data_IF_401789794697
#
_entry.id   IF_401789794697
#
_cell.length_a   1.000
_cell.length_b   1.000
_cell.length_c   1.000
_cell.angle_alpha   90.00
_cell.angle_beta   90.00
_cell.angle_gamma   90.00
#
_symmetry.space_group_name_H-M   'P 1'
#
loop_
_entity.id
_entity.type
_entity.pdbx_description
1 polymer ?
#
# COMPACT_ATOMS: atom_id res chain seq x y z
N UNK A 1 4.39 -16.28 -15.68
CA UNK A 1 4.00 -16.18 -13.96
C UNK A 1 3.35 -18.13 -13.29
N UNK A 2 3.53 -18.95 -12.77
CA UNK A 2 2.89 -19.92 -11.89
C UNK A 2 2.45 -19.88 -10.52
N UNK A 3 1.13 -19.51 -10.95
CA UNK A 3 0.20 -19.76 -9.62
C UNK A 3 0.31 -20.87 -9.00
N UNK A 4 1.16 -21.00 -7.91
CA UNK A 4 0.58 -22.41 -7.46
C UNK A 4 -0.60 -22.35 -5.85
N UNK A 5 -1.62 -23.06 -6.95
CA UNK A 5 -2.68 -23.20 -6.05
C UNK A 5 -2.04 -24.69 -4.90
N UNK A 6 -2.11 -24.37 -3.74
CA UNK A 6 -1.80 -25.13 -2.89
C UNK A 6 -3.33 -26.39 -2.13
N UNK A 7 -3.14 -27.38 -2.83
CA UNK A 7 -3.76 -28.53 -2.34
C UNK A 7 -4.17 -28.86 -0.70
N UNK A 8 -4.90 -28.84 -0.08
CA UNK A 8 -4.88 -29.59 1.48
C UNK A 8 -4.34 -30.94 1.76
N UNK A 9 -2.99 -31.31 2.14
CA UNK A 9 -3.17 -32.51 2.64
C UNK A 9 -2.57 -32.31 4.26
N UNK A 10 -3.36 -32.70 5.16
CA UNK A 10 -3.16 -32.95 6.30
C UNK A 10 -2.04 -34.21 6.94
N UNK A 11 -1.10 -33.12 7.26
CA UNK A 11 0.10 -33.73 8.23
C UNK A 11 1.63 -34.11 7.05
N UNK A 12 2.66 -33.34 8.28
CA UNK A 12 3.66 -32.91 7.92
C UNK A 12 4.32 -32.18 6.73
N UNK A 13 4.12 -32.15 5.19
CA UNK A 13 4.52 -31.54 4.35
C UNK A 13 4.09 -30.11 4.02
N UNK A 14 3.23 -29.49 5.04
CA UNK A 14 2.55 -28.18 5.05
C UNK A 14 4.06 -27.37 6.05
N UNK A 15 4.96 -28.13 7.17
CA UNK A 15 5.69 -27.50 7.49
C UNK A 15 6.64 -27.27 6.56
N UNK A 16 7.13 -27.64 5.39
CA UNK A 16 8.20 -27.42 4.55
C UNK A 16 8.01 -26.56 3.39
N UNK A 17 6.92 -26.79 3.05
CA UNK A 17 6.10 -25.79 1.39
C UNK A 17 5.85 -24.63 2.35
N UNK A 18 5.47 -24.39 3.64
CA UNK A 18 5.49 -22.98 4.18
C UNK A 18 7.00 -21.88 4.22
N UNK A 19 8.02 -22.81 4.51
CA UNK A 19 9.28 -22.44 4.06
C UNK A 19 9.56 -21.90 2.76
N UNK A 20 8.89 -21.88 1.54
CA UNK A 20 9.20 -21.89 0.59
C UNK A 20 8.15 -20.56 0.28
N UNK A 21 7.33 -20.48 0.88
CA UNK A 21 6.89 -18.90 0.22
C UNK A 21 7.31 -17.88 0.63
N UNK A 22 7.60 -16.90 -0.20
CA UNK A 22 7.96 -15.62 -0.22
C UNK A 22 7.21 -14.27 -0.23
N UNK A 23 5.68 -15.00 -0.81
CA UNK A 23 5.45 -14.12 -1.65
C UNK A 23 4.12 -14.61 -1.41
N UNK A 24 3.11 -13.68 -1.33
CA UNK A 24 1.50 -13.85 -0.81
C UNK A 24 0.83 -13.21 -1.81
N UNK A 25 -0.28 -13.36 -2.78
CA UNK A 25 -1.63 -12.39 -3.19
C UNK A 25 -2.98 -13.00 -3.23
N UNK A 26 -3.65 -12.17 -2.53
CA UNK A 26 -4.96 -12.21 -2.41
C UNK A 26 -5.93 -11.54 -2.96
N UNK A 27 -7.23 -12.22 -3.50
CA UNK A 27 -8.11 -11.53 -4.08
C UNK A 27 -9.67 -11.37 -2.77
N UNK A 28 -9.74 -10.48 -2.43
CA UNK A 28 -10.76 -10.57 -1.74
C UNK A 28 -11.74 -10.29 -2.47
N UNK A 29 -13.25 -10.61 -2.06
CA UNK A 29 -14.19 -9.79 -2.45
C UNK A 29 -15.37 -9.68 -1.86
N UNK A 30 -15.20 -10.48 -0.25
CA UNK A 30 -16.02 -10.09 0.63
C UNK A 30 -14.99 -10.17 1.64
N UNK A 31 -15.83 -10.18 3.76
CA UNK A 31 -14.41 -10.54 4.58
C UNK A 31 -14.12 -11.54 4.95
N UNK A 32 -15.11 -12.65 4.59
CA UNK A 32 -14.90 -14.15 5.04
C UNK A 32 -13.35 -14.77 4.29
N UNK A 33 -13.18 -14.24 3.35
CA UNK A 33 -11.91 -14.44 2.93
C UNK A 33 -10.65 -13.91 3.19
N UNK A 34 -10.96 -12.87 4.20
CA UNK A 34 -10.26 -11.96 4.40
C UNK A 34 -9.35 -12.34 5.20
N UNK A 35 -10.51 -12.97 6.45
CA UNK A 35 -9.88 -13.89 7.97
C UNK A 35 -9.15 -14.99 7.26
N UNK A 36 -9.20 -15.75 6.13
CA UNK A 36 -8.93 -17.15 5.90
C UNK A 36 -7.54 -16.73 5.50
N UNK A 37 -7.15 -15.51 4.39
CA UNK A 37 -5.92 -15.18 4.04
C UNK A 37 -5.11 -14.85 4.73
N UNK A 38 -5.70 -13.84 6.14
CA UNK A 38 -4.58 -13.74 7.13
C UNK A 38 -3.77 -15.10 7.83
N UNK A 39 -4.94 -16.13 8.47
CA UNK A 39 -4.46 -17.04 8.86
C UNK A 39 -3.52 -18.14 8.19
N UNK A 40 -3.60 -18.47 7.19
CA UNK A 40 -2.82 -19.17 6.51
C UNK A 40 -1.91 -18.30 6.29
N UNK A 41 -1.41 -17.28 5.90
CA UNK A 41 -0.54 -16.34 5.53
C UNK A 41 0.83 -16.22 6.88
N UNK A 42 0.02 -15.68 8.22
CA UNK A 42 0.63 -15.86 9.26
C UNK A 42 1.53 -17.11 9.80
N UNK A 43 0.95 -18.27 8.95
CA UNK A 43 2.01 -19.12 9.06
C UNK A 43 3.26 -19.58 8.48
N UNK A 44 3.54 -18.35 7.46
CA UNK A 44 4.46 -18.56 6.65
C UNK A 44 5.70 -17.72 7.19
N UNK A 45 6.93 -18.30 7.91
CA UNK A 45 7.72 -17.69 8.13
C UNK A 45 8.62 -17.11 7.29
N UNK A 46 8.65 -17.44 6.24
CA UNK A 46 9.29 -16.39 5.18
C UNK A 46 8.95 -15.54 4.23
N UNK A 47 7.92 -15.41 4.48
CA UNK A 47 7.07 -14.23 4.04
C UNK A 47 7.60 -13.01 3.57
N UNK A 48 7.89 -12.10 2.43
CA UNK A 48 8.71 -10.75 2.18
C UNK A 48 8.05 -10.20 1.65
N UNK A 49 6.94 -10.52 0.64
CA UNK A 49 5.55 -9.73 -0.06
C UNK A 49 4.45 -10.13 0.36
N UNK A 50 3.51 -8.96 0.84
CA UNK A 50 1.93 -9.57 0.91
C UNK A 50 1.42 -8.41 -0.05
N UNK A 51 0.09 -9.10 -0.95
CA UNK A 51 -0.99 -8.44 -1.87
C UNK A 51 -1.96 -8.63 -1.46
N UNK A 52 -3.00 -7.15 -1.41
CA UNK A 52 -4.21 -7.53 -0.89
C UNK A 52 -5.20 -6.41 -1.89
N UNK A 53 -5.89 -7.14 -2.72
CA UNK A 53 -6.70 -6.83 -3.86
C UNK A 53 -8.19 -6.97 -3.41
N UNK A 54 -8.61 -5.51 -3.24
CA UNK A 54 -9.78 -5.88 -2.22
C UNK A 54 -11.27 -5.73 -3.66
N UNK A 55 -12.07 -6.31 -4.02
CA UNK A 55 -12.96 -5.93 -4.95
C UNK A 55 -14.35 -5.39 -4.44
N UNK A 56 -14.35 -5.73 -2.65
CA UNK A 56 -15.23 -4.87 -1.79
C UNK A 56 -14.65 -4.56 -0.67
N UNK A 57 -14.03 -3.54 -0.20
CA UNK A 57 -13.29 -3.21 0.97
C UNK A 57 -14.33 -3.33 2.39
N UNK A 58 -15.35 -4.15 2.46
CA UNK A 58 -15.95 -4.07 3.59
C UNK A 58 -15.64 -5.16 4.56
N UNK A 59 -15.10 -5.02 5.27
CA UNK A 59 -14.14 -5.59 6.54
C UNK A 59 -15.35 -5.61 7.88
N UNK A 60 -16.40 -6.36 7.79
CA UNK A 60 -17.61 -6.31 8.84
C UNK A 60 -16.62 -6.25 10.33
N UNK A 61 -17.31 -5.59 11.30
CA UNK A 61 -16.45 -5.54 12.40
C UNK A 61 -16.59 -6.76 13.68
N UNK A 62 -17.37 -7.74 13.08
CA UNK A 62 -17.43 -9.13 13.72
C UNK A 62 -16.35 -9.65 13.25
N UNK A 63 -15.43 -9.13 12.30
CA UNK A 63 -14.30 -10.35 11.70
C UNK A 63 -13.27 -8.90 12.51
N UNK A 64 -13.26 -7.94 12.28
CA UNK A 64 -12.27 -6.97 13.06
C UNK A 64 -12.17 -7.19 14.60
N UNK A 65 -13.36 -7.57 15.14
CA UNK A 65 -13.18 -7.97 16.53
C UNK A 65 -12.37 -9.16 16.64
N UNK A 66 -12.56 -10.07 16.07
CA UNK A 66 -12.21 -11.81 16.00
C UNK A 66 -10.82 -11.72 15.58
N UNK A 67 -10.02 -10.60 14.84
CA UNK A 67 -8.59 -10.63 14.56
C UNK A 67 -7.71 -9.84 15.88
N UNK A 68 -8.61 -9.12 16.00
CA UNK A 68 -8.11 -7.87 17.40
C UNK A 68 -7.76 -8.72 18.91
N UNK A 69 -9.05 -9.81 19.28
CA UNK A 69 -9.26 -10.57 20.08
C UNK A 69 -7.81 -12.24 19.97
N UNK A 70 -7.41 -11.85 18.71
CA UNK A 70 -6.36 -13.18 18.84
C UNK A 70 -5.37 -12.55 17.60
N UNK A 71 -4.61 -11.61 18.35
CA UNK A 71 -3.41 -11.02 17.26
C UNK A 71 -2.39 -12.60 17.35
N UNK A 72 -2.26 -13.06 18.37
CA UNK A 72 -0.84 -14.13 17.89
C UNK A 72 -1.53 -15.02 16.50
N UNK A 73 -3.02 -15.25 16.02
CA UNK A 73 -3.38 -15.82 15.21
C UNK A 73 -3.20 -15.09 13.81
N UNK A 74 -4.27 -13.81 14.35
CA UNK A 74 -4.51 -12.92 12.98
C UNK A 74 -3.78 -11.63 12.72
N UNK A 75 -2.98 -11.89 13.57
CA UNK A 75 -1.44 -10.75 12.73
C UNK A 75 -0.24 -11.01 11.91
N UNK A 76 0.20 -10.45 11.19
CA UNK A 76 1.14 -10.42 10.78
C UNK A 76 2.25 -10.16 11.74
N UNK A 77 2.42 -9.17 12.77
CA UNK A 77 3.24 -8.90 13.75
C UNK A 77 4.20 -9.70 13.80
N UNK A 78 4.57 -11.26 13.75
CA UNK A 78 5.31 -11.85 13.68
C UNK A 78 5.93 -12.76 12.46
N UNK A 79 5.69 -11.83 11.10
CA UNK A 79 6.21 -12.22 9.93
C UNK A 79 7.55 -11.40 9.85
N UNK A 80 8.52 -11.75 10.53
CA UNK A 80 10.06 -11.18 11.05
C UNK A 80 10.49 -10.49 9.59
N UNK A 81 10.05 -11.54 8.28
CA UNK A 81 10.60 -11.38 7.10
C UNK A 81 10.28 -10.51 5.79
N UNK A 82 8.51 -9.73 6.66
CA UNK A 82 7.54 -9.00 5.41
C UNK A 82 8.35 -7.67 5.08
N UNK A 83 8.79 -7.46 3.80
CA UNK A 83 9.19 -5.89 3.82
C UNK A 83 8.46 -5.41 2.64
N UNK A 84 7.31 -5.55 2.25
CA UNK A 84 6.68 -5.00 1.03
C UNK A 84 5.25 -5.43 1.48
N UNK A 85 4.15 -4.73 1.11
CA UNK A 85 2.79 -4.74 1.57
C UNK A 85 2.49 -3.65 0.09
N UNK A 86 1.44 -4.52 -0.26
CA UNK A 86 0.46 -3.67 -1.14
C UNK A 86 -0.93 -3.72 -1.02
N UNK A 87 -1.79 -3.20 -1.18
CA UNK A 87 -2.96 -2.69 -0.86
C UNK A 87 -3.61 -2.35 -2.21
N UNK A 88 -4.42 -2.89 -2.64
CA UNK A 88 -5.27 -2.33 -3.81
C UNK A 88 -6.75 -2.70 -3.54
N UNK A 89 -7.56 -1.44 -3.83
CA UNK A 89 -9.72 -1.57 -3.72
C UNK A 89 -9.71 -1.14 -5.09
N UNK A 90 -9.85 -2.46 -6.20
CA UNK A 90 -10.76 -2.61 -7.15
C UNK A 90 -12.24 -2.54 -7.41
N UNK A 91 -12.40 -1.09 -7.10
CA UNK A 91 -14.20 -0.95 -6.80
C UNK A 91 -14.69 -1.88 -8.32
N UNK A 92 -15.15 -2.71 -8.63
CA UNK A 92 -16.04 -3.57 -9.40
C UNK A 92 -17.32 -2.81 -9.59
N UNK A 93 -17.19 -1.41 -10.61
CA UNK A 93 -19.17 -1.20 -10.38
C UNK A 93 -19.93 -1.85 -10.20
N UNK A 94 -20.27 -2.09 -8.71
CA UNK A 94 -22.04 -2.03 -8.26
C UNK A 94 -22.28 -0.81 -8.23
N UNK A 95 -22.89 -0.32 -8.73
CA UNK A 95 -24.03 1.21 -8.33
C UNK A 95 -24.87 1.13 -7.42
N UNK A 96 -24.68 0.04 -6.51
CA UNK A 96 -25.21 0.19 -5.51
C UNK A 96 -24.52 -0.41 -4.02
N UNK A 97 -23.14 0.17 -4.29
CA UNK A 97 -22.77 0.25 -2.94
C UNK A 97 -21.49 1.86 -2.36
N UNK A 98 -22.51 2.31 -2.09
CA UNK A 98 -21.63 3.63 -0.87
C UNK A 98 -21.00 3.41 0.03
N UNK A 99 -19.74 3.02 -0.44
CA UNK A 99 -18.83 3.06 0.90
C UNK A 99 -18.61 4.35 0.84
N UNK A 100 -18.62 4.38 1.99
CA UNK A 100 -18.43 5.65 2.68
C UNK A 100 -16.80 5.82 2.75
N UNK A 101 -16.48 7.21 2.84
CA UNK A 101 -15.30 6.83 2.57
C UNK A 101 -14.23 6.97 4.12
N UNK A 102 -15.22 7.69 5.44
CA UNK A 102 -15.15 7.08 6.30
C UNK A 102 -14.70 5.34 6.66
N UNK A 103 -15.42 4.24 6.19
CA UNK A 103 -15.29 2.81 5.85
C UNK A 103 -14.31 2.01 5.72
N UNK A 104 -13.64 2.90 4.14
CA UNK A 104 -12.65 2.31 3.23
C UNK A 104 -11.35 3.37 4.64
N UNK A 105 -11.45 4.20 5.05
CA UNK A 105 -10.20 4.82 5.75
C UNK A 105 -9.93 4.31 7.62
N UNK A 106 -11.35 3.48 7.95
CA UNK A 106 -11.68 2.56 9.17
C UNK A 106 -10.91 0.90 8.77
N UNK A 107 -10.85 0.51 7.30
CA UNK A 107 -10.67 -0.88 6.97
C UNK A 107 -8.87 -0.86 6.55
N UNK A 108 -8.66 -0.09 5.99
CA UNK A 108 -6.93 0.67 5.72
C UNK A 108 -6.40 0.65 7.40
N UNK A 109 -7.04 1.19 8.33
CA UNK A 109 -6.43 1.33 9.66
C UNK A 109 -6.40 0.13 10.34
N UNK A 110 -7.72 -0.63 10.07
CA UNK A 110 -7.28 -1.71 10.57
C UNK A 110 -6.79 -2.89 9.70
N UNK A 111 -6.61 -2.63 8.93
CA UNK A 111 -5.16 -3.71 8.32
C UNK A 111 -3.70 -3.54 8.31
N UNK A 112 -3.99 -1.88 8.54
CA UNK A 112 -2.72 -1.22 9.28
C UNK A 112 -2.27 -2.30 10.52
N UNK A 113 -2.82 -2.40 11.36
CA UNK A 113 -2.65 -2.34 12.74
C UNK A 113 -2.36 -4.27 13.00
N UNK A 114 -2.53 -5.10 11.74
CA UNK A 114 -1.61 -6.26 11.72
C UNK A 114 -0.66 -6.37 11.03
N UNK A 115 -0.15 -5.32 10.54
CA UNK A 115 1.11 -5.28 10.15
C UNK A 115 2.20 -5.30 10.80
N UNK A 116 3.33 -5.98 10.30
CA UNK A 116 4.70 -5.67 11.32
C UNK A 116 5.39 -4.33 10.98
N UNK A 117 6.29 -4.39 11.61
CA UNK A 117 7.11 -2.82 11.97
C UNK A 117 8.03 -3.49 10.60
N UNK A 118 8.61 -4.46 10.28
CA UNK A 118 9.20 -4.81 9.51
C UNK A 118 9.26 -4.70 8.40
N UNK A 119 8.34 -3.93 7.68
CA UNK A 119 7.42 -3.41 6.12
C UNK A 119 8.01 -2.21 6.01
N UNK A 120 8.94 -2.05 5.10
CA UNK A 120 9.82 -0.98 4.31
C UNK A 120 9.53 -0.41 3.28
N UNK A 121 8.72 -1.53 2.38
CA UNK A 121 7.63 -0.76 1.14
C UNK A 121 6.57 -0.89 1.15
N UNK A 122 5.82 0.22 0.90
CA UNK A 122 4.46 0.22 0.76
C UNK A 122 3.78 0.36 -0.82
N UNK A 123 2.98 0.24 -0.87
CA UNK A 123 1.64 0.24 -2.18
C UNK A 123 0.33 0.62 -1.84
N UNK A 124 0.21 1.85 -2.01
CA UNK A 124 -1.24 1.59 -2.20
C UNK A 124 -1.95 2.42 -3.43
N UNK A 125 -3.01 1.93 -3.57
CA UNK A 125 -3.54 2.37 -4.75
C UNK A 125 -5.03 2.01 -4.73
N UNK A 126 -6.03 2.61 -5.96
CA UNK A 126 -6.88 3.23 -6.16
C UNK A 126 -7.99 3.22 -5.04
N UNK A 127 -8.90 4.47 -5.15
CA UNK A 127 -9.60 4.19 -3.76
C UNK A 127 -9.73 4.79 -2.77
N UNK A 128 -8.55 4.44 -1.91
CA UNK A 128 -7.89 5.18 -0.71
C UNK A 128 -7.58 6.71 -0.67
N UNK A 129 -7.77 7.27 0.20
CA UNK A 129 -7.29 8.89 0.22
C UNK A 129 -6.43 8.71 1.75
N UNK A 130 -5.06 9.49 1.75
CA UNK A 130 -4.50 9.75 2.73
C UNK A 130 -4.40 11.04 3.44
N UNK A 131 -4.79 10.83 4.33
CA UNK A 131 -4.96 12.12 5.05
C UNK A 131 -3.58 12.19 6.06
N UNK A 132 -3.58 13.28 6.90
CA UNK A 132 -3.07 13.20 8.27
C UNK A 132 -2.57 12.09 8.83
N UNK A 133 -3.86 11.81 9.41
CA UNK A 133 -4.73 10.70 10.40
C UNK A 133 -4.01 9.15 9.74
N UNK A 134 -4.63 8.85 8.73
CA UNK A 134 -3.50 7.59 8.39
C UNK A 134 -2.30 7.25 8.28
N UNK A 135 -1.56 8.75 7.52
CA UNK A 135 -0.31 8.44 7.78
C UNK A 135 0.67 8.35 8.97
N UNK A 136 -0.18 9.10 9.88
CA UNK A 136 0.57 8.93 11.21
C UNK A 136 0.18 7.42 12.12
N UNK A 137 -0.79 6.71 11.53
CA UNK A 137 -0.97 5.46 11.69
C UNK A 137 -0.60 4.71 11.17
N UNK A 138 -0.19 4.94 10.07
CA UNK A 138 1.34 3.96 9.07
C UNK A 138 2.11 4.09 9.61
N UNK A 139 2.64 5.20 10.05
CA UNK A 139 4.03 5.41 10.72
C UNK A 139 3.77 4.93 12.38
N UNK A 140 2.85 4.82 13.00
CA UNK A 140 2.73 4.04 14.17
C UNK A 140 3.69 2.79 14.15
N UNK A 141 2.26 1.62 13.32
CA UNK A 141 2.51 0.64 12.73
C UNK A 141 3.72 0.03 12.17
N UNK A 142 3.97 0.82 11.08
CA UNK A 142 4.96 0.04 9.91
C UNK A 142 6.14 1.26 10.14
N UNK A 143 6.85 1.92 11.58
CA UNK A 143 7.49 2.89 11.01
C UNK A 143 9.12 3.21 10.36
N UNK A 144 9.26 1.65 9.89
CA UNK A 144 10.34 1.64 8.96
C UNK A 144 9.91 1.59 7.43
N UNK A 145 8.73 2.02 6.93
CA UNK A 145 8.40 2.55 5.58
C UNK A 145 9.33 3.26 5.22
N UNK A 146 10.16 3.09 4.11
CA UNK A 146 11.17 3.79 3.28
C UNK A 146 10.89 4.01 2.37
N UNK A 147 9.96 3.80 1.61
CA UNK A 147 9.25 3.56 0.07
C UNK A 147 7.72 3.28 0.00
N UNK A 148 7.01 4.36 -0.10
CA UNK A 148 5.79 4.80 -0.37
C UNK A 148 5.68 5.02 -1.92
N UNK A 149 4.48 4.12 -2.29
CA UNK A 149 3.73 4.04 -3.85
C UNK A 149 2.39 4.40 -4.07
N UNK A 150 2.23 5.52 -4.29
CA UNK A 150 0.74 6.06 -4.07
C UNK A 150 -0.05 6.12 -5.72
N UNK A 151 -0.93 5.16 -5.90
CA UNK A 151 -1.55 5.21 -7.27
C UNK A 151 -3.14 5.53 -7.10
N UNK A 152 -3.50 6.91 -8.13
CA UNK A 152 -5.27 6.58 -8.05
C UNK A 152 -5.74 6.47 -6.98
N UNK A 153 -5.27 7.52 -5.79
CA UNK A 153 -6.01 8.03 -4.98
C UNK A 153 -5.94 9.32 -5.09
N UNK A 154 -6.27 10.17 -3.95
CA UNK A 154 -6.26 11.10 -3.04
C UNK A 154 -5.62 12.02 -2.02
N UNK A 155 -4.61 12.99 -2.04
CA UNK A 155 -4.87 13.58 -0.99
C UNK A 155 -5.31 14.29 -0.37
N UNK A 156 -5.88 13.97 1.09
CA UNK A 156 -7.28 15.13 1.88
C UNK A 156 -6.09 15.90 2.74
N UNK A 157 -5.09 16.21 2.86
CA UNK A 157 -4.20 17.17 3.79
C UNK A 157 -2.80 17.12 2.99
N UNK A 158 -2.67 18.41 2.27
CA UNK A 158 -1.23 18.35 1.43
C UNK A 158 0.35 18.19 2.09
N UNK A 159 0.26 17.98 3.66
CA UNK A 159 1.82 17.62 4.60
C UNK A 159 1.27 16.42 5.11
N UNK A 160 0.27 15.35 4.79
CA UNK A 160 0.41 14.28 4.95
C UNK A 160 1.60 13.41 5.36
N UNK A 161 2.28 13.24 4.07
CA UNK A 161 3.60 12.70 4.08
C UNK A 161 4.55 13.00 5.46
N UNK A 162 4.34 13.95 5.73
CA UNK A 162 5.44 14.86 7.01
C UNK A 162 5.52 13.65 8.11
N UNK A 163 4.26 12.67 9.00
CA UNK A 163 4.69 11.58 9.43
C UNK A 163 5.15 10.98 9.17
N UNK A 164 6.07 10.69 8.22
CA UNK A 164 6.86 9.25 8.16
C UNK A 164 8.04 9.69 8.46
N UNK A 165 8.96 9.20 9.59
CA UNK A 165 10.25 9.22 9.71
C UNK A 165 11.29 8.85 8.56
N UNK A 166 11.11 7.42 8.10
CA UNK A 166 12.03 7.32 7.24
C UNK A 166 11.20 7.38 5.82
N UNK A 167 10.69 8.16 5.49
CA UNK A 167 10.52 7.67 4.35
C UNK A 167 11.10 8.46 3.09
N UNK A 168 12.21 7.56 2.27
CA UNK A 168 12.81 8.28 1.30
C UNK A 168 12.91 8.20 0.14
N UNK A 169 11.77 7.27 -0.20
CA UNK A 169 11.04 7.23 -2.14
C UNK A 169 9.49 7.31 -1.81
N UNK A 170 9.21 8.17 -2.70
CA UNK A 170 7.81 8.43 -2.71
C UNK A 170 7.61 8.33 -4.68
N UNK A 171 6.96 7.71 -5.06
CA UNK A 171 6.44 7.15 -6.16
C UNK A 171 4.38 7.58 -6.10
N UNK A 172 3.96 8.01 -7.32
CA UNK A 172 2.59 8.68 -7.29
C UNK A 172 2.37 8.78 -8.68
N UNK A 173 0.77 8.38 -9.15
CA UNK A 173 0.17 8.85 -10.29
C UNK A 173 -0.20 10.25 -10.19
N UNK A 174 -0.23 10.67 -11.26
CA UNK A 174 -1.20 12.41 -11.06
C UNK A 174 0.11 13.71 -10.91
N UNK A 175 -0.68 14.72 -11.09
CA UNK A 175 0.16 15.99 -10.83
C UNK A 175 -0.15 16.18 -8.73
N UNK A 176 0.64 15.54 -7.93
CA UNK A 176 -0.14 15.91 -6.69
C UNK A 176 0.26 17.14 -6.40
N UNK A 177 -0.99 17.70 -5.30
CA UNK A 177 -0.65 18.60 -4.68
C UNK A 177 -0.03 18.74 -3.30
N UNK A 178 1.14 18.46 -3.10
CA UNK A 178 1.53 18.05 -2.09
C UNK A 178 2.89 18.24 -1.73
N UNK A 179 3.63 18.69 -0.12
CA UNK A 179 4.65 19.11 0.46
C UNK A 179 5.43 17.86 0.27
N UNK A 180 6.77 18.01 -0.09
CA UNK A 180 7.89 16.85 -0.23
C UNK A 180 8.66 17.29 0.99
N UNK A 181 8.59 16.33 2.19
CA UNK A 181 8.74 15.68 3.15
C UNK A 181 10.81 15.93 2.91
N UNK A 182 11.20 16.55 3.69
CA UNK A 182 12.79 16.49 3.34
C UNK A 182 13.66 15.06 3.88
N UNK A 183 12.87 14.36 4.16
CA UNK A 183 13.14 13.24 4.41
C UNK A 183 13.51 12.33 3.05
N UNK A 184 12.33 12.36 1.80
CA UNK A 184 11.90 12.27 0.82
C UNK A 184 13.82 12.54 -0.15
N UNK A 185 14.23 12.05 -0.84
CA UNK A 185 15.10 12.09 -1.62
C UNK A 185 15.00 11.30 -3.21
N UNK A 186 14.18 10.86 -3.25
CA UNK A 186 14.14 10.28 -4.64
C UNK A 186 12.39 10.77 -4.97
N UNK A 187 11.57 11.65 -5.61
CA UNK A 187 10.70 11.58 -5.84
C UNK A 187 10.22 11.25 -7.39
N UNK A 188 9.45 10.81 -7.67
CA UNK A 188 9.14 9.80 -8.92
C UNK A 188 7.38 10.77 -9.25
N UNK A 189 7.06 11.06 -10.52
CA UNK A 189 5.39 11.08 -10.68
C UNK A 189 5.46 10.42 -11.41
N UNK A 190 4.80 9.47 -11.84
CA UNK A 190 4.27 8.78 -13.39
C UNK A 190 3.09 9.34 -13.50
N UNK A 191 3.51 9.52 -15.42
CA UNK A 191 2.18 10.06 -15.76
C UNK A 191 1.56 9.38 -16.84
N UNK A 192 1.80 7.87 -16.86
CA UNK A 192 1.55 7.02 -17.41
C UNK A 192 0.25 6.78 -18.22
N UNK A 193 -0.84 7.69 -17.18
CA UNK A 193 -2.55 7.10 -16.95
C UNK A 193 -2.75 9.02 -17.69
N UNK A 194 -1.79 9.86 -17.98
CA UNK A 194 -2.52 11.29 -18.22
C UNK A 194 -2.82 11.11 -19.96
N UNK A 195 -3.52 11.83 -20.38
CA UNK A 195 -4.14 11.92 -21.90
C UNK A 195 -3.30 12.99 -22.34
N UNK A 196 -2.58 13.25 -23.72
CA UNK A 196 -1.39 13.52 -24.11
C UNK A 196 -1.38 14.58 -24.80
N UNK A 197 -2.94 14.77 -24.90
CA UNK A 197 -3.29 15.97 -25.85
C UNK A 197 -3.51 17.67 -24.97
N UNK A 198 -3.55 17.51 -23.54
CA UNK A 198 -4.18 18.69 -22.19
C UNK A 198 -2.98 18.73 -22.10
N UNK A 199 -1.53 18.32 -21.68
CA UNK A 199 -0.68 18.46 -20.75
C UNK A 199 0.66 18.63 -21.23
N UNK A 200 0.82 19.33 -22.67
CA UNK A 200 2.22 20.04 -22.53
C UNK A 200 2.93 21.48 -21.63
N UNK A 201 1.58 21.70 -20.93
CA UNK A 201 2.01 22.38 -19.71
C UNK A 201 1.78 22.45 -17.95
N UNK A 202 1.65 20.91 -18.06
CA UNK A 202 1.39 20.67 -16.65
C UNK A 202 2.88 19.95 -16.31
N UNK A 203 3.60 19.39 -17.27
CA UNK A 203 5.58 18.75 -16.82
C UNK A 203 5.83 20.23 -16.07
N UNK A 204 5.76 21.81 -16.96
CA UNK A 204 6.45 22.64 -16.39
C UNK A 204 5.84 22.85 -15.02
N UNK A 205 4.28 23.21 -15.00
CA UNK A 205 4.09 23.18 -13.15
C UNK A 205 4.54 22.27 -12.37
N UNK A 206 4.85 21.16 -12.82
CA UNK A 206 5.29 19.85 -11.94
C UNK A 206 6.77 20.20 -11.22
N UNK A 207 7.50 20.47 -12.35
CA UNK A 207 8.78 20.82 -12.60
C UNK A 207 9.04 22.28 -11.69
N UNK A 208 8.57 23.31 -11.98
CA UNK A 208 8.75 24.37 -11.26
C UNK A 208 8.31 24.44 -9.77
N UNK A 209 7.81 23.34 -9.51
CA UNK A 209 6.88 23.46 -7.82
C UNK A 209 8.08 22.44 -7.55
N UNK A 210 8.49 21.66 -7.96
CA UNK A 210 9.44 20.42 -7.02
C UNK A 210 10.53 20.87 -7.28
N UNK A 211 11.42 21.38 -8.17
CA UNK A 211 12.71 21.72 -8.96
C UNK A 211 13.57 22.20 -7.66
N UNK A 212 13.01 23.64 -6.91
CA UNK A 212 13.63 23.70 -5.98
C UNK A 212 13.82 23.21 -4.98
N UNK A 213 13.44 22.12 -4.88
CA UNK A 213 13.80 20.81 -3.18
C UNK A 213 15.10 19.55 -3.67
N UNK A 214 15.11 19.62 -5.08
CA UNK A 214 15.94 18.50 -5.97
C UNK A 214 17.21 19.01 -6.89
N UNK A 215 18.61 18.28 -6.35
CA UNK A 215 19.85 18.78 -7.04
C UNK A 215 19.21 18.19 -8.52
N UNK A 216 18.37 17.46 -9.04
CA UNK A 216 18.79 16.64 -10.35
C UNK A 216 17.30 16.43 -10.83
N UNK A 217 16.88 16.77 -11.77
CA UNK A 217 15.73 16.21 -12.73
C UNK A 217 15.29 15.41 -13.69
N UNK A 218 14.64 14.73 -13.91
CA UNK A 218 15.06 14.00 -15.34
C UNK A 218 13.35 13.33 -16.04
N UNK A 219 13.47 14.00 -17.02
CA UNK A 219 11.84 13.48 -18.10
C UNK A 219 12.12 12.52 -18.90
N UNK A 220 11.68 10.65 -18.11
CA UNK A 220 11.90 10.08 -18.84
C UNK A 220 10.43 9.41 -19.48
N UNK A 221 11.27 9.05 -21.29
CA UNK A 221 9.84 8.50 -21.73
C UNK A 221 8.43 9.47 -22.17
N UNK A 222 8.40 10.87 -21.59
CA UNK A 222 7.68 11.55 -21.42
C UNK A 222 6.43 10.70 -20.44
N UNK A 223 6.64 10.23 -19.51
CA UNK A 223 5.53 9.31 -18.62
C UNK A 223 6.14 9.28 -17.60
N UNK A 224 7.33 9.48 -17.29
CA UNK A 224 8.12 9.50 -15.78
C UNK A 224 8.77 10.82 -15.78
N UNK A 225 8.29 11.68 -14.25
CA UNK A 225 9.35 12.77 -13.94
C UNK A 225 10.18 12.45 -12.19
N UNK A 226 10.79 11.92 -12.23
CA UNK A 226 12.09 11.55 -11.64
C UNK A 226 12.70 13.19 -11.02
N UNK A 227 12.53 13.30 -9.85
CA UNK A 227 13.67 14.27 -8.72
C UNK A 227 14.39 13.79 -8.05
N UNK A 228 15.23 13.92 -7.83
CA UNK A 228 16.59 13.42 -6.88
C UNK A 228 17.27 14.16 -6.49
N UNK A 229 18.02 13.65 -5.01
CA UNK A 229 19.03 14.20 -4.07
C UNK A 229 20.74 13.86 -4.58
N UNK A 230 20.12 12.99 -4.72
CA UNK A 230 21.59 11.40 -5.13
C UNK A 230 22.22 12.15 -6.89
#
# INVERSE_FOLDING_TARGET
MKNFITFVGRGNVRSSVNKLIIHHEFSIINSTPFLNSIEISTSNENLDELMFKFYDLNIIDNIKHICLSNLEKYSFRNCRKLKKLQLQCLNIFRKHYEHTEEMLENNLLFIESLMPDTVERLEISRNFNLSSRITDKLNEYMPNIKMLTFYNGKFNDSNCLSSFKNLEIFITGENPTIEISKTIKVFVINQKYLNSYIYKNVDKKIVNRYCKRFLNTYILQKENIFFSMI
#
